data_IF_051652993226
#
_entry.id   IF_051652993226
#
_cell.length_a   1.000
_cell.length_b   1.000
_cell.length_c   1.000
_cell.angle_alpha   90.00
_cell.angle_beta   90.00
_cell.angle_gamma   90.00
#
_symmetry.space_group_name_H-M   'P 1'
#
loop_
_entity.id
_entity.type
_entity.pdbx_description
1 polymer ?
#
# COMPACT_ATOMS: atom_id res chain seq x y z
N UNK A 1 -22.09 -5.04 -7.38
CA UNK A 1 -20.26 -4.97 -8.10
C UNK A 1 -19.66 -6.21 -7.86
N UNK A 2 -19.00 -7.24 -8.36
CA UNK A 2 -17.68 -7.97 -7.99
C UNK A 2 -16.65 -7.50 -6.69
N UNK A 3 -16.03 -8.26 -6.63
CA UNK A 3 -14.77 -8.18 -6.01
C UNK A 3 -14.17 -7.76 -6.51
N UNK A 4 -12.79 -6.61 -6.26
CA UNK A 4 -12.10 -6.08 -6.61
C UNK A 4 -10.47 -6.33 -5.78
N UNK A 5 -9.69 -6.45 -7.03
CA UNK A 5 -8.01 -5.92 -6.64
C UNK A 5 -7.21 -5.47 -6.82
N UNK A 6 -7.24 -4.19 -6.54
CA UNK A 6 -6.72 -3.26 -6.82
C UNK A 6 -5.92 -2.47 -6.30
N UNK A 7 -4.74 -1.65 -7.01
CA UNK A 7 -3.14 -1.28 -6.59
C UNK A 7 -2.63 -2.09 -4.80
N UNK A 8 -2.88 -3.37 -5.35
CA UNK A 8 -1.79 -4.25 -4.97
C UNK A 8 -0.61 -4.60 -4.84
N UNK A 9 0.36 -4.47 -3.31
CA UNK A 9 2.02 -5.00 -3.64
C UNK A 9 1.95 -6.22 -2.98
N UNK A 10 2.28 -7.06 -3.69
CA UNK A 10 2.33 -8.89 -3.55
C UNK A 10 3.94 -9.52 -4.36
N UNK A 11 3.69 -10.44 -3.78
CA UNK A 11 5.13 -11.10 -4.10
C UNK A 11 4.24 -12.18 -4.73
N UNK A 12 3.37 -12.60 -5.15
CA UNK A 12 2.40 -13.40 -6.23
C UNK A 12 1.36 -13.64 -6.56
N UNK A 13 0.95 -13.89 -8.05
CA UNK A 13 -0.24 -13.82 -8.43
C UNK A 13 -1.20 -13.88 -7.64
N UNK A 14 -2.26 -12.53 -7.92
CA UNK A 14 -3.62 -13.04 -7.07
C UNK A 14 -4.60 -13.84 -7.59
N UNK A 15 -5.38 -14.73 -6.70
CA UNK A 15 -5.72 -15.69 -7.11
C UNK A 15 -7.69 -15.80 -6.39
N UNK A 16 -8.11 -16.89 -7.51
CA UNK A 16 -9.58 -16.59 -6.98
C UNK A 16 -9.64 -17.80 -5.57
N UNK A 17 -10.87 -17.14 -4.33
CA UNK A 17 -10.97 -18.26 -2.99
C UNK A 17 -12.38 -18.85 -3.40
N UNK A 18 -12.49 -19.82 -3.26
CA UNK A 18 -14.09 -20.80 -3.77
C UNK A 18 -14.75 -20.39 -4.83
N UNK A 19 -13.61 -20.35 -6.36
CA UNK A 19 -14.39 -20.12 -7.46
C UNK A 19 -14.76 -18.42 -7.22
N UNK A 20 -14.63 -17.64 -6.54
CA UNK A 20 -14.99 -16.53 -6.28
C UNK A 20 -14.43 -15.36 -7.92
N UNK A 21 -15.36 -14.72 -8.50
CA UNK A 21 -14.65 -14.12 -9.49
C UNK A 21 -14.24 -12.80 -8.91
N UNK A 22 -12.82 -12.15 -9.29
CA UNK A 22 -12.75 -10.59 -9.43
C UNK A 22 -11.88 -9.92 -10.46
N UNK A 23 -12.04 -8.53 -10.89
CA UNK A 23 -11.55 -8.06 -11.70
C UNK A 23 -10.57 -7.65 -10.95
N UNK A 24 -9.15 -7.38 -11.61
CA UNK A 24 -8.09 -6.82 -10.77
C UNK A 24 -7.28 -5.91 -11.90
N UNK A 25 -6.21 -4.35 -11.35
CA UNK A 25 -5.95 -3.38 -11.85
C UNK A 25 -5.12 -2.54 -11.13
N UNK A 26 -3.84 -2.39 -11.58
CA UNK A 26 -2.61 -1.62 -10.75
C UNK A 26 -1.81 -2.40 -9.90
N UNK A 27 -1.84 -3.84 -9.82
CA UNK A 27 -1.10 -4.42 -9.18
C UNK A 27 0.27 -5.26 -9.74
N UNK A 28 0.94 -4.88 -8.54
CA UNK A 28 2.42 -5.37 -8.55
C UNK A 28 2.56 -7.13 -8.12
N UNK A 29 3.14 -7.68 -8.39
CA UNK A 29 3.39 -9.29 -8.11
C UNK A 29 4.43 -9.41 -8.26
N UNK A 30 5.40 -8.52 -7.87
CA UNK A 30 6.60 -8.95 -8.12
C UNK A 30 7.41 -7.95 -6.90
N UNK A 31 6.51 -7.84 -6.09
CA UNK A 31 7.53 -7.43 -4.35
C UNK A 31 8.91 -8.22 -3.82
N UNK A 32 9.85 -7.45 -3.53
CA UNK A 32 10.75 -8.02 -3.07
C UNK A 32 11.11 -7.00 -1.85
N UNK A 33 12.10 -8.20 -0.81
CA UNK A 33 12.35 -7.69 0.26
C UNK A 33 13.23 -6.10 0.10
N UNK A 34 13.58 -6.18 -0.75
CA UNK A 34 14.60 -4.77 -0.89
C UNK A 34 14.00 -3.63 -1.04
N UNK A 35 12.38 -3.69 -1.41
CA UNK A 35 11.78 -2.39 -1.68
C UNK A 35 10.97 -1.74 -0.12
N UNK A 36 11.36 -2.66 0.95
CA UNK A 36 11.16 -1.74 1.58
C UNK A 36 11.83 -1.88 2.80
N UNK A 37 11.76 -0.55 4.09
CA UNK A 37 13.19 -0.05 5.14
C UNK A 37 13.27 -0.94 5.44
N UNK A 38 12.91 -2.10 6.04
CA UNK A 38 13.16 -3.12 6.96
C UNK A 38 12.36 -4.18 6.59
N UNK A 39 12.35 -5.58 5.63
CA UNK A 39 10.71 -5.81 5.87
C UNK A 39 11.23 -7.58 7.05
N UNK A 40 12.54 -7.49 7.27
CA UNK A 40 12.40 -8.42 8.54
C UNK A 40 12.26 -8.21 9.80
N UNK A 41 11.99 -6.83 10.10
CA UNK A 41 11.20 -6.44 11.55
C UNK A 41 9.68 -6.25 11.06
N UNK A 42 9.53 -5.97 10.07
CA UNK A 42 8.22 -5.48 9.41
C UNK A 42 8.13 -4.34 9.53
N UNK A 43 8.80 -3.51 9.57
CA UNK A 43 8.85 -2.43 8.55
C UNK A 43 8.38 -2.42 6.96
N UNK A 44 7.00 -2.20 6.82
CA UNK A 44 7.15 -2.86 5.42
C UNK A 44 6.48 -1.40 4.19
N UNK A 45 6.85 -0.23 4.94
CA UNK A 45 7.01 0.97 4.13
C UNK A 45 8.07 0.91 3.38
N UNK A 46 7.54 1.23 2.10
CA UNK A 46 8.90 1.87 0.84
C UNK A 46 9.81 2.44 1.22
N UNK A 47 10.83 2.11 0.49
CA UNK A 47 12.21 2.78 0.26
C UNK A 47 12.41 3.48 -0.48
N UNK A 48 13.18 4.32 -0.98
CA UNK A 48 13.60 5.16 -2.11
C UNK A 48 13.79 4.27 -3.19
N UNK A 49 14.00 3.27 -3.15
CA UNK A 49 14.46 2.14 -4.25
C UNK A 49 13.53 1.35 -4.85
N UNK A 50 12.20 1.29 -4.38
CA UNK A 50 10.88 1.04 -5.29
C UNK A 50 10.41 1.35 -6.03
N UNK A 51 10.95 1.91 -6.59
CA UNK A 51 10.85 2.53 -7.66
C UNK A 51 9.64 1.73 -8.63
N UNK A 52 9.77 0.50 -8.96
CA UNK A 52 8.62 -0.18 -9.55
C UNK A 52 7.50 0.00 -9.03
N UNK A 53 7.25 0.37 -7.83
CA UNK A 53 6.00 0.59 -6.68
C UNK A 53 5.52 2.00 -6.65
N UNK A 54 6.33 2.88 -6.61
CA UNK A 54 6.47 4.17 -6.62
C UNK A 54 5.74 4.92 -7.51
N UNK A 55 4.71 6.08 -7.38
CA UNK A 55 4.08 6.74 -8.48
C UNK A 55 3.42 6.24 -9.77
N UNK A 56 2.94 5.17 -9.38
CA UNK A 56 2.17 4.34 -10.87
C UNK A 56 0.87 4.00 -11.13
N UNK A 57 0.23 4.29 -9.90
CA UNK A 57 -1.08 4.23 -10.56
C UNK A 57 -2.01 5.25 -10.01
N UNK A 58 -3.55 5.28 -10.22
CA UNK A 58 -4.26 6.39 -9.81
C UNK A 58 -4.77 6.07 -8.56
N UNK A 59 -5.03 7.32 -7.55
CA UNK A 59 -5.97 6.86 -6.87
C UNK A 59 -7.07 6.18 -6.51
N UNK A 60 -7.51 5.16 -5.65
CA UNK A 60 -8.57 4.88 -4.93
C UNK A 60 -9.34 5.51 -4.80
N UNK A 61 -10.87 5.64 -4.69
CA UNK A 61 -11.97 6.18 -3.91
C UNK A 61 -12.08 5.24 -2.61
N UNK A 62 -11.62 4.21 -2.64
CA UNK A 62 -11.69 3.16 -1.02
C UNK A 62 -10.89 3.29 -0.31
N UNK A 63 -9.60 3.29 -1.14
CA UNK A 63 -8.22 3.94 0.03
C UNK A 63 -7.49 5.23 -0.24
N UNK A 64 -8.31 6.67 0.23
CA UNK A 64 -7.49 7.71 -0.27
C UNK A 64 -6.72 8.33 0.98
N UNK A 65 -6.56 7.19 2.07
CA UNK A 65 -5.23 7.49 3.14
C UNK A 65 -4.05 5.80 2.58
N UNK A 66 -3.63 5.92 3.21
CA UNK A 66 -2.48 4.83 3.53
C UNK A 66 -2.66 4.63 5.02
N UNK A 67 -1.89 3.31 5.56
CA UNK A 67 -1.91 2.89 6.35
C UNK A 67 -1.42 3.25 7.66
N UNK A 68 -0.31 4.05 7.35
CA UNK A 68 0.04 5.14 8.44
C UNK A 68 -0.60 6.80 8.44
N UNK A 69 -1.54 6.53 7.74
CA UNK A 69 -3.01 8.10 7.55
C UNK A 69 -2.55 9.17 6.75
N UNK A 70 -1.48 8.91 6.12
CA UNK A 70 -0.93 10.45 5.02
C UNK A 70 -1.85 9.82 4.07
N UNK A 71 -2.41 10.84 3.53
CA UNK A 71 -3.50 11.09 2.37
C UNK A 71 -2.88 10.59 1.22
N UNK A 72 -3.29 9.61 0.08
CA UNK A 72 -2.89 9.01 -0.79
C UNK A 72 -3.46 10.71 -2.04
N UNK A 73 -2.85 11.83 -1.97
CA UNK A 73 -3.35 12.90 -2.37
C UNK A 73 -2.70 12.94 -4.00
N UNK A 74 -3.88 12.76 -5.07
CA UNK A 74 -4.11 12.88 -6.34
C UNK A 74 -3.38 14.15 -6.81
N UNK A 75 -2.86 14.70 -6.98
CA UNK A 75 -1.81 15.90 -7.75
C UNK A 75 -0.76 14.97 -8.20
N UNK A 76 -0.74 13.38 -8.47
CA UNK A 76 -0.30 12.54 -9.32
C UNK A 76 -0.71 10.53 -9.23
N UNK A 77 0.20 10.70 -9.79
CA UNK A 77 0.07 8.52 -9.26
C UNK A 77 0.18 8.51 -7.80
N UNK A 78 -0.18 7.79 -7.46
CA UNK A 78 0.33 7.03 -5.90
C UNK A 78 0.89 5.71 -6.15
N UNK A 79 1.44 5.90 -4.66
CA UNK A 79 2.25 4.11 -4.93
C UNK A 79 0.85 2.48 -4.81
N UNK A 80 1.71 1.93 -5.42
CA UNK A 80 1.43 0.61 -4.87
C UNK A 80 1.57 -0.44 -3.61
N UNK A 81 0.61 -0.65 -3.08
CA UNK A 81 0.66 -1.36 -1.92
C UNK A 81 -0.35 -0.45 -0.55
N UNK A 82 0.58 -0.99 0.56
CA UNK A 82 -0.43 0.10 1.72
C UNK A 82 0.72 1.30 1.85
N UNK A 83 1.56 1.58 1.70
CA UNK A 83 2.31 3.34 2.23
C UNK A 83 2.08 3.70 0.72
N UNK A 84 2.13 4.98 1.39
CA UNK A 84 3.10 6.14 0.40
C UNK A 84 4.17 6.12 1.02
N UNK A 85 5.32 6.53 -0.31
CA UNK A 85 6.70 6.66 0.22
C UNK A 85 6.63 8.68 0.25
N UNK A 86 6.60 8.47 1.63
CA UNK A 86 7.12 10.16 2.23
C UNK A 86 7.85 10.00 1.97
N UNK A 87 9.23 10.75 1.32
CA UNK A 87 10.68 11.34 1.68
C UNK A 87 10.92 12.08 2.84
N UNK A 88 10.18 12.73 3.40
CA UNK A 88 10.54 13.76 4.28
C UNK A 88 9.38 13.06 5.81
N UNK A 89 8.74 12.00 5.81
CA UNK A 89 8.25 11.72 7.14
C UNK A 89 8.68 10.20 8.16
N UNK A 90 9.23 10.87 9.72
CA UNK A 90 9.31 9.79 10.10
C UNK A 90 8.29 9.01 10.79
N UNK A 91 8.85 7.60 10.75
CA UNK A 91 7.37 6.48 10.99
C UNK A 91 6.68 6.94 11.59
N UNK A 92 5.21 6.77 11.68
CA UNK A 92 3.98 7.30 12.88
C UNK A 92 4.97 6.89 14.00
N UNK A 93 4.58 6.88 15.12
CA UNK A 93 4.76 6.04 16.20
C UNK A 93 3.72 5.14 16.54
N UNK A 94 3.35 3.94 16.85
CA UNK A 94 2.11 3.58 17.45
C UNK A 94 1.51 4.40 17.68
N UNK A 95 0.05 4.37 17.17
CA UNK A 95 -1.38 5.08 18.29
C UNK A 95 -1.51 4.48 19.37
N UNK A 96 -1.38 5.15 20.37
CA UNK A 96 -1.82 4.33 21.78
C UNK A 96 -3.36 4.23 21.65
N UNK A 97 -3.90 3.28 21.68
CA UNK A 97 -5.79 3.43 21.68
C UNK A 97 -5.77 2.79 23.56
N UNK A 98 -5.11 3.34 24.21
CA UNK A 98 -5.32 3.58 25.40
C UNK A 98 -6.16 4.74 26.31
N UNK A 99 -5.87 5.66 25.16
CA UNK A 99 -6.42 7.22 25.38
C UNK A 99 -8.20 6.86 24.46
N UNK A 100 -8.84 6.41 25.21
CA UNK A 100 -10.39 6.74 24.61
C UNK A 100 -10.83 8.17 24.78
N UNK A 101 -11.38 8.88 23.76
CA UNK A 101 -12.04 9.91 24.38
C UNK A 101 -13.04 10.24 25.25
N UNK A 102 -12.49 10.99 25.79
CA UNK A 102 -14.15 11.49 27.62
C UNK A 102 -13.80 13.14 26.62
#
# INVERSE_FOLDING_TARGET
TGAQAINNLVDAPIGSRNSASFSQSGNLTSADADMFVDAATANLRLNSSAIAAVDKVSVSEYATTDIDGFVRSGAGKVDIGAHELNALSPPNPPTDISGSQL
#
